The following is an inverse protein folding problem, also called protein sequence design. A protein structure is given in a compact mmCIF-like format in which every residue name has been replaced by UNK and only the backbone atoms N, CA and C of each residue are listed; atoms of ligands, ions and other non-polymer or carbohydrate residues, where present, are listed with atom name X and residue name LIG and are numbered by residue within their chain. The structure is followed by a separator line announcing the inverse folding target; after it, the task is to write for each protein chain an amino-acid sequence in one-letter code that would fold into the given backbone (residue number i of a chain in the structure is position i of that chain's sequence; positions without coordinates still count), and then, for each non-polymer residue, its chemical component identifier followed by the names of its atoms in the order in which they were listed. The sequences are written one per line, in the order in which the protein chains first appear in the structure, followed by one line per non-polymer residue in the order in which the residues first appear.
data_IF_137308522771
#
_entry.id   IF_137308522771
#
_cell.length_a   1.000
_cell.length_b   1.000
_cell.length_c   1.000
_cell.angle_alpha   90.00
_cell.angle_beta   90.00
_cell.angle_gamma   90.00
#
_symmetry.space_group_name_H-M   'P 1'
#
loop_
_entity.id
_entity.type
_entity.pdbx_description
1 polymer ?
#
# COMPACT_ATOMS: atom_id res chain seq x y z
N UNK A 1 -52.27 -29.00 -3.21
CA UNK A 1 -50.85 -29.45 -4.09
C UNK A 1 -50.07 -28.40 -5.05
N UNK A 2 -49.07 -27.76 -4.74
CA UNK A 2 -47.93 -26.73 -5.71
C UNK A 2 -47.73 -28.02 -6.40
N UNK A 3 -47.88 -27.65 -8.14
CA UNK A 3 -47.23 -28.60 -8.36
C UNK A 3 -45.66 -28.43 -8.52
N UNK A 4 -45.30 -29.57 -8.35
CA UNK A 4 -43.19 -29.51 -8.16
C UNK A 4 -42.50 -29.28 -8.72
N UNK A 5 -43.08 -28.95 -10.30
CA UNK A 5 -42.64 -27.74 -11.25
C UNK A 5 -42.62 -26.41 -10.52
N UNK A 6 -43.97 -25.80 -9.94
CA UNK A 6 -43.74 -24.33 -9.46
C UNK A 6 -42.13 -24.25 -8.15
N UNK A 7 -42.22 -25.31 -7.56
CA UNK A 7 -41.17 -25.02 -6.60
C UNK A 7 -39.84 -25.13 -7.43
N UNK A 8 -40.26 -26.47 -8.15
CA UNK A 8 -38.52 -26.22 -8.80
C UNK A 8 -38.08 -24.98 -9.57
N UNK A 9 -39.36 -24.12 -10.24
CA UNK A 9 -39.19 -22.85 -10.77
C UNK A 9 -38.35 -22.04 -9.71
N UNK A 10 -39.40 -21.89 -8.90
CA UNK A 10 -38.91 -20.85 -7.72
C UNK A 10 -37.15 -21.15 -7.50
N UNK A 11 -37.07 -22.53 -6.79
CA UNK A 11 -36.01 -22.32 -6.11
C UNK A 11 -34.82 -22.15 -7.24
N UNK A 12 -34.82 -22.61 -8.66
CA UNK A 12 -33.84 -22.16 -9.89
C UNK A 12 -33.67 -20.86 -10.12
N UNK A 13 -34.75 -20.34 -9.78
CA UNK A 13 -34.73 -18.51 -10.03
C UNK A 13 -34.03 -17.79 -8.54
N UNK A 14 -34.51 -18.46 -7.61
CA UNK A 14 -34.09 -17.97 -6.32
C UNK A 14 -32.47 -18.02 -6.50
N UNK A 15 -32.04 -19.27 -6.45
CA UNK A 15 -30.13 -20.15 -7.18
C UNK A 15 -29.88 -19.08 -8.11
N UNK A 16 -30.32 -18.38 -9.20
CA UNK A 16 -29.79 -18.06 -10.10
C UNK A 16 -29.73 -16.78 -10.06
N UNK A 17 -30.66 -15.89 -9.36
CA UNK A 17 -30.60 -14.41 -8.26
C UNK A 17 -29.18 -14.58 -7.77
N UNK A 18 -29.89 -15.63 -7.01
CA UNK A 18 -28.36 -15.37 -5.68
C UNK A 18 -26.46 -15.79 -6.47
N UNK A 19 -26.57 -16.64 -7.47
CA UNK A 19 -25.53 -16.49 -7.96
C UNK A 19 -25.14 -15.46 -8.98
N UNK A 20 -25.99 -14.59 -9.39
CA UNK A 20 -25.91 -13.37 -9.93
C UNK A 20 -25.48 -12.03 -9.01
N UNK A 21 -26.18 -12.17 -8.37
CA UNK A 21 -25.70 -11.10 -7.13
C UNK A 21 -24.73 -11.11 -6.36
N UNK A 22 -24.06 -12.56 -6.36
CA UNK A 22 -22.86 -13.02 -5.84
C UNK A 22 -21.38 -12.87 -7.22
N UNK A 23 -21.37 -12.24 -8.23
CA UNK A 23 -20.53 -12.25 -9.57
C UNK A 23 -20.63 -10.32 -9.45
N UNK A 24 -21.67 -9.90 -9.21
CA UNK A 24 -21.85 -8.27 -9.55
C UNK A 24 -21.12 -7.66 -8.34
N UNK A 25 -21.11 -8.14 -6.79
CA UNK A 25 -20.63 -8.01 -5.76
C UNK A 25 -19.04 -8.25 -5.70
N UNK A 26 -18.79 -9.35 -5.83
CA UNK A 26 -16.82 -10.08 -6.50
C UNK A 26 -16.75 -8.84 -7.81
N UNK A 27 -17.19 -8.30 -8.77
CA UNK A 27 -16.73 -7.76 -9.46
C UNK A 27 -16.78 -5.83 -9.28
N UNK A 28 -17.74 -5.65 -8.39
CA UNK A 28 -17.57 -4.05 -7.92
C UNK A 28 -16.77 -4.23 -6.83
N UNK A 29 -16.03 -5.14 -6.10
CA UNK A 29 -15.00 -4.88 -5.29
C UNK A 29 -13.81 -5.02 -5.60
N UNK A 30 -13.79 -6.12 -6.83
CA UNK A 30 -12.08 -6.22 -7.74
C UNK A 30 -11.88 -4.18 -8.35
N UNK A 31 -13.18 -3.88 -8.96
CA UNK A 31 -12.80 -2.85 -9.84
C UNK A 31 -12.54 -1.57 -8.79
N UNK A 32 -13.36 -1.50 -7.35
CA UNK A 32 -12.75 -0.34 -6.39
C UNK A 32 -11.28 -0.70 -5.73
N UNK A 33 -11.16 -2.27 -5.74
CA UNK A 33 -9.61 -2.03 -5.22
C UNK A 33 -8.47 -1.91 -6.29
N UNK A 34 -8.92 -2.39 -7.82
CA UNK A 34 -7.78 -1.53 -8.69
C UNK A 34 -7.84 0.04 -8.87
N UNK A 35 -8.83 0.62 -8.36
CA UNK A 35 -8.79 2.27 -8.40
C UNK A 35 -8.10 2.83 -7.04
N UNK A 36 -8.32 2.22 -5.89
CA UNK A 36 -7.53 1.70 -5.12
C UNK A 36 -6.32 1.99 -5.35
N UNK A 37 -5.83 1.10 -6.03
CA UNK A 37 -4.57 0.61 -6.25
C UNK A 37 -3.74 2.23 -7.20
N UNK A 38 -4.91 2.13 -8.28
CA UNK A 38 -4.06 3.79 -9.12
C UNK A 38 -4.34 4.79 -8.70
N UNK A 39 -5.01 5.05 -7.48
CA UNK A 39 -5.10 6.32 -6.41
C UNK A 39 -3.73 6.20 -6.15
N UNK A 40 -3.42 4.95 -5.30
CA UNK A 40 -1.91 4.73 -4.32
C UNK A 40 -0.53 4.84 -5.37
N UNK A 41 -0.95 4.49 -6.55
CA UNK A 41 0.14 4.04 -7.95
C UNK A 41 0.33 6.13 -7.70
N UNK A 42 -1.04 7.06 -7.94
CA UNK A 42 -0.82 8.33 -8.50
C UNK A 42 0.14 9.26 -7.09
N UNK A 43 -0.20 8.55 -5.61
CA UNK A 43 -0.16 9.23 -5.14
C UNK A 43 1.76 9.05 -4.56
N UNK A 44 1.77 7.96 -4.72
CA UNK A 44 3.44 7.61 -4.81
C UNK A 44 4.23 8.34 -5.93
N UNK A 45 3.75 8.39 -7.09
CA UNK A 45 4.67 9.26 -8.08
C UNK A 45 4.81 10.95 -7.74
N UNK A 46 3.39 11.34 -7.31
CA UNK A 46 4.09 12.26 -6.84
C UNK A 46 4.38 12.73 -6.15
N UNK A 47 4.64 12.20 -4.77
CA UNK A 47 5.12 12.15 -3.71
C UNK A 47 6.51 11.66 -4.24
N UNK A 48 7.03 10.88 -5.04
CA UNK A 48 8.66 10.84 -5.24
C UNK A 48 9.26 11.62 -5.93
N UNK A 49 8.08 12.62 -6.79
CA UNK A 49 8.86 13.70 -8.16
C UNK A 49 10.02 14.54 -7.53
N UNK A 50 11.00 14.57 -8.33
CA UNK A 50 11.71 15.11 -8.01
C UNK A 50 12.50 15.19 -6.70
N UNK A 51 12.56 13.88 -6.07
CA UNK A 51 13.25 13.74 -4.59
C UNK A 51 13.75 12.21 -4.46
N UNK A 52 13.74 11.41 -6.21
CA UNK A 52 13.88 10.10 -6.11
C UNK A 52 15.42 10.51 -5.53
N UNK A 53 16.19 9.26 -5.77
CA UNK A 53 17.81 9.62 -4.81
C UNK A 53 17.79 9.82 -3.61
N UNK A 54 17.25 11.47 -3.13
CA UNK A 54 17.90 11.68 -2.14
C UNK A 54 16.67 11.21 -0.87
N UNK A 55 17.54 10.37 -0.32
CA UNK A 55 17.20 9.54 1.35
C UNK A 55 16.22 10.87 2.17
N UNK A 56 17.47 11.48 2.16
CA UNK A 56 16.47 12.89 3.29
C UNK A 56 15.49 13.34 3.05
N UNK A 57 15.16 13.59 1.94
CA UNK A 57 13.71 14.37 1.42
C UNK A 57 13.09 13.46 1.27
N UNK A 58 13.41 12.00 1.20
CA UNK A 58 12.30 10.94 0.77
C UNK A 58 11.41 10.75 2.70
N UNK A 59 12.54 10.50 3.28
CA UNK A 59 12.56 10.02 4.78
C UNK A 59 11.44 10.80 5.38
N UNK A 60 12.00 12.61 5.64
CA UNK A 60 11.29 13.53 5.55
C UNK A 60 9.73 13.96 5.59
N UNK A 61 9.36 13.09 4.32
CA UNK A 61 8.06 13.09 3.79
C UNK A 61 7.19 12.32 3.99
N UNK A 62 7.83 10.61 4.33
CA UNK A 62 7.40 9.92 4.53
C UNK A 62 5.65 9.70 4.64
N UNK A 63 5.65 10.48 6.04
CA UNK A 63 4.34 10.75 6.35
C UNK A 63 3.23 11.06 5.15
N UNK A 64 3.22 11.19 4.25
CA UNK A 64 2.63 12.27 2.99
C UNK A 64 1.84 11.36 2.12
N UNK A 65 2.76 9.92 1.93
CA UNK A 65 2.68 8.79 1.38
C UNK A 65 2.22 7.52 2.12
N UNK A 66 2.44 7.30 3.15
CA UNK A 66 2.04 6.29 4.51
C UNK A 66 0.44 6.73 4.69
N UNK A 67 0.23 5.44 5.50
CA UNK A 67 -1.56 5.44 5.72
C UNK A 67 -1.06 6.14 7.55
N UNK A 68 -2.18 6.20 8.28
CA UNK A 68 -2.12 6.25 9.37
C UNK A 68 -1.60 5.71 10.92
N UNK A 69 -1.88 4.72 10.36
CA UNK A 69 -1.75 2.93 10.79
C UNK A 69 -0.17 2.68 10.91
N UNK A 70 0.12 3.23 10.28
CA UNK A 70 1.43 2.59 9.02
C UNK A 70 2.79 2.22 10.34
N UNK A 71 2.73 2.97 11.81
CA UNK A 71 3.45 2.87 12.68
C UNK A 71 4.67 3.93 12.25
N UNK A 72 4.79 4.84 11.49
CA UNK A 72 5.72 5.82 10.98
C UNK A 72 5.04 7.01 11.78
N UNK A 73 6.31 7.48 12.13
CA UNK A 73 6.67 9.15 13.23
C UNK A 73 7.12 9.76 12.07
N UNK A 74 6.58 10.64 11.56
CA UNK A 74 7.16 11.77 11.13
C UNK A 74 8.70 12.34 11.60
N UNK A 75 9.70 12.90 10.91
CA UNK A 75 11.15 13.19 10.72
C UNK A 75 11.43 14.23 10.34
N UNK A 76 11.52 15.54 11.20
CA UNK A 76 11.89 16.54 10.44
C UNK A 76 13.16 16.67 9.79
N UNK A 77 13.68 17.39 8.75
CA UNK A 77 14.45 16.70 7.83
C UNK A 77 15.67 17.60 8.66
N UNK A 78 15.78 18.51 9.81
CA UNK A 78 17.03 18.88 10.44
C UNK A 78 17.10 17.99 11.86
N UNK A 79 16.62 16.86 11.62
CA UNK A 79 16.67 15.79 12.50
C UNK A 79 17.69 14.59 11.51
N UNK A 80 17.85 14.36 10.10
CA UNK A 80 18.35 14.31 9.81
C UNK A 80 19.11 14.33 8.61
N UNK A 81 20.16 15.17 9.08
CA UNK A 81 21.27 15.83 8.56
C UNK A 81 22.82 14.41 8.59
N UNK A 82 22.96 14.32 9.94
CA UNK A 82 23.96 13.23 10.07
C UNK A 82 23.41 11.96 9.17
N UNK A 83 24.61 11.19 9.03
CA UNK A 83 24.46 9.68 8.63
C UNK A 83 24.07 9.13 9.07
N UNK A 84 24.22 9.01 10.49
CA UNK A 84 24.00 7.85 11.27
C UNK A 84 22.49 8.30 12.24
N UNK A 85 22.00 9.43 11.54
CA UNK A 85 20.48 9.59 11.73
C UNK A 85 19.68 9.28 10.38
N UNK A 86 20.10 9.62 9.56
CA UNK A 86 19.91 9.06 8.22
C UNK A 86 19.69 7.45 7.96
N UNK A 87 20.77 6.71 8.44
CA UNK A 87 20.47 5.16 8.78
C UNK A 87 19.47 5.50 9.88
N UNK A 88 19.53 5.91 10.95
CA UNK A 88 18.40 4.87 12.15
C UNK A 88 16.72 5.27 11.42
N UNK A 89 16.93 6.36 10.55
CA UNK A 89 15.82 6.77 10.22
C UNK A 89 15.32 5.58 9.06
N UNK A 90 16.18 5.43 8.16
CA UNK A 90 15.87 4.45 7.02
C UNK A 90 15.51 3.56 7.82
N UNK A 91 16.05 2.88 8.63
CA UNK A 91 16.00 1.52 9.48
C UNK A 91 14.76 1.14 10.27
N UNK A 92 14.43 2.52 10.48
CA UNK A 92 12.69 2.73 11.42
C UNK A 92 11.54 2.54 9.87
N UNK A 93 12.02 3.07 8.81
CA UNK A 93 11.16 3.02 7.41
C UNK A 93 11.26 1.59 7.46
N UNK A 94 11.89 0.91 7.32
CA UNK A 94 11.73 -0.70 6.54
C UNK A 94 11.18 -1.63 7.50
N UNK A 95 11.45 -0.93 9.15
CA UNK A 95 10.70 -1.80 10.02
C UNK A 95 9.15 -1.48 9.82
N UNK A 96 8.50 -0.45 9.39
CA UNK A 96 7.46 0.02 8.59
C UNK A 96 6.75 -0.48 7.91
N UNK A 97 7.75 -1.03 6.65
CA UNK A 97 7.02 -1.11 5.51
C UNK A 97 7.46 -2.60 4.91
N UNK A 98 7.84 -3.62 5.90
CA UNK A 98 8.23 -5.14 5.85
C UNK A 98 7.40 -5.66 6.07
N UNK A 99 6.74 -6.34 4.57
CA UNK A 99 5.67 -7.41 4.96
C UNK A 99 5.28 -7.89 5.69
N UNK A 100 6.34 -8.64 6.77
CA UNK A 100 5.96 -9.47 8.06
C UNK A 100 4.84 -8.45 8.70
N UNK A 101 4.99 -7.18 9.11
CA UNK A 101 4.82 -6.35 9.55
C UNK A 101 3.70 -5.43 9.32
N UNK A 102 3.50 -5.58 8.17
CA UNK A 102 2.21 -5.35 7.12
C UNK A 102 0.90 -6.45 7.69
N UNK A 103 1.54 -7.77 7.43
CA UNK A 103 0.30 -9.03 7.23
C UNK A 103 0.64 -9.18 9.07
N UNK A 104 0.89 -8.91 9.77
CA UNK A 104 0.86 -8.99 11.44
C UNK A 104 -0.23 -7.76 11.87
N UNK A 105 -0.42 -6.87 10.90
CA UNK A 105 -1.62 -5.94 10.87
C UNK A 105 -2.56 -5.69 10.33
N UNK A 106 -2.77 -6.60 9.58
CA UNK A 106 -4.17 -6.63 8.80
C UNK A 106 -3.70 -5.85 7.84
N UNK A 107 -2.92 -5.49 6.84
CA UNK A 107 -2.58 -4.41 6.00
C UNK A 107 -3.55 -4.97 4.78
N UNK A 108 -4.74 -3.67 4.56
CA UNK A 108 -5.01 -3.83 2.79
C UNK A 108 -4.21 -4.02 1.85
N UNK A 109 -4.83 -4.50 0.54
CA UNK A 109 -3.87 -4.87 -0.32
C UNK A 109 -3.30 -3.65 -0.95
N UNK A 110 -4.14 -2.16 -1.21
CA UNK A 110 -3.67 -0.83 -1.12
C UNK A 110 -2.37 -0.70 -0.86
N UNK A 111 -2.66 -0.90 0.94
CA UNK A 111 -1.55 -0.54 1.55
C UNK A 111 -0.29 -1.58 1.75
N UNK A 112 0.02 -2.91 0.99
CA UNK A 112 1.04 -3.66 0.54
C UNK A 112 1.51 -2.80 -0.57
N UNK A 113 0.74 -2.73 -1.37
CA UNK A 113 1.37 -1.97 -2.74
C UNK A 113 2.24 -0.89 -2.38
N UNK A 114 1.60 0.25 -1.49
CA UNK A 114 2.28 1.75 -1.17
C UNK A 114 3.07 1.00 -0.42
N UNK A 115 3.51 -0.11 0.50
CA UNK A 115 4.59 -0.56 1.20
C UNK A 115 5.79 -1.10 0.23
N UNK A 116 5.00 -1.87 -0.80
CA UNK A 116 6.42 -2.27 -1.78
C UNK A 116 6.86 -1.43 -2.53
N UNK A 117 6.20 0.10 -3.11
CA UNK A 117 6.48 0.72 -4.13
C UNK A 117 7.46 1.86 -3.22
N UNK A 118 6.94 1.91 -2.04
CA UNK A 118 7.83 3.11 -1.26
C UNK A 118 9.03 2.48 -0.76
N UNK A 119 9.29 1.60 -0.49
CA UNK A 119 10.15 0.36 -0.39
C UNK A 119 11.24 0.08 -1.41
N UNK A 120 10.54 -0.32 -2.07
CA UNK A 120 11.57 0.26 -3.33
C UNK A 120 12.65 1.34 -3.70
N UNK A 121 11.94 2.56 -4.07
CA UNK A 121 12.46 3.99 -3.70
C UNK A 121 13.44 4.30 -2.97
N UNK A 122 12.85 3.82 -1.77
CA UNK A 122 14.04 3.99 -0.22
C UNK A 122 14.99 3.21 -0.33
N UNK A 123 14.97 2.01 -1.09
CA UNK A 123 16.38 1.19 -1.21
C UNK A 123 17.31 1.79 -2.38
N UNK A 124 16.72 2.26 -3.34
CA UNK A 124 17.56 2.91 -4.38
C UNK A 124 18.16 4.22 -3.72
N UNK A 125 17.44 5.00 -3.19
CA UNK A 125 17.90 6.32 -2.18
C UNK A 125 19.06 6.21 -1.43
N UNK A 126 18.83 4.80 -0.88
CA UNK A 126 20.00 4.33 0.36
C UNK A 126 21.14 4.46 -0.58
N UNK A 127 20.98 3.03 -1.31
CA UNK A 127 21.79 2.71 -2.26
C UNK A 127 23.33 3.91 -2.71
N UNK A 128 22.14 5.18 -3.39
CA UNK A 128 23.31 6.20 -3.75
C UNK A 128 23.29 7.65 -2.68
N UNK A 129 23.05 7.14 -1.31
CA UNK A 129 23.49 7.97 -0.13
C UNK A 129 24.69 7.21 -0.24
N UNK A 130 24.75 6.15 0.32
CA UNK A 130 26.27 4.73 0.76
C UNK A 130 27.56 5.31 -0.32
N UNK A 131 26.83 4.96 -1.52
CA UNK A 131 28.06 5.11 -2.39
C UNK A 131 28.42 6.63 -2.68
N UNK A 132 27.75 8.07 -2.30
CA UNK A 132 28.39 9.49 -2.13
C UNK A 132 29.10 9.01 -0.95
N UNK A 133 28.68 8.84 0.40
CA UNK A 133 28.83 8.88 1.68
C UNK A 133 30.34 8.13 2.17
N UNK A 134 30.31 6.41 1.12
CA UNK A 134 31.49 6.07 1.51
C UNK A 134 32.00 5.22 0.49
N UNK A 135 32.12 5.67 -0.61
CA UNK A 135 32.92 5.66 -1.99
C UNK A 135 33.78 6.07 -1.96
#
# INVERSE_FOLDING_TARGET
MFSLTFFLCFTISYFTNQVEHLDEDQILQDDNEKEQIKISQSKIREWSKGKEGNIRSLLSTLQYVLWPESGWKPVPLVNIIEGAAVKKAYQKALLCLHPDKLQQRGAAMHQKYIAEKVFEILQEAWKEFNSVTFG
#
